data_IF_278623822370
#
_entry.id   IF_278623822370
#
_cell.length_a   1.000
_cell.length_b   1.000
_cell.length_c   1.000
_cell.angle_alpha   90.00
_cell.angle_beta   90.00
_cell.angle_gamma   90.00
#
_symmetry.space_group_name_H-M   'P 1'
#
loop_
_entity.id
_entity.type
_entity.pdbx_description
1 polymer ?
#
# COMPACT_ATOMS: atom_id res chain seq x y z
N UNK A 1 4.56 -7.31 -24.47
CA UNK A 1 4.51 -8.29 -22.99
C UNK A 1 4.48 -9.43 -23.13
N UNK A 2 5.17 -10.51 -23.25
CA UNK A 2 4.67 -11.49 -22.91
C UNK A 2 5.03 -12.65 -22.07
N UNK A 3 5.02 -11.89 -20.94
CA UNK A 3 5.40 -12.11 -19.59
C UNK A 3 4.45 -11.69 -18.36
N UNK A 4 4.40 -12.12 -17.76
CA UNK A 4 3.38 -11.60 -15.95
C UNK A 4 4.03 -10.17 -16.00
N UNK A 5 2.64 -9.63 -15.68
CA UNK A 5 3.09 -8.37 -14.98
C UNK A 5 1.92 -7.85 -14.02
N UNK A 6 2.19 -7.39 -13.21
CA UNK A 6 0.62 -7.19 -12.19
C UNK A 6 0.25 -5.59 -12.82
N UNK A 7 -0.25 -5.53 -14.36
CA UNK A 7 -1.55 -4.98 -15.00
C UNK A 7 -1.90 -5.61 -15.95
N UNK A 8 -3.41 -5.17 -15.27
CA UNK A 8 -4.46 -5.71 -15.60
C UNK A 8 -5.72 -4.96 -16.16
N UNK A 9 -4.78 -4.26 -17.15
CA UNK A 9 -5.80 -3.87 -18.54
C UNK A 9 -6.87 -4.36 -19.88
N UNK A 10 -6.16 -5.62 -19.77
CA UNK A 10 -6.34 -6.67 -20.40
C UNK A 10 -6.45 -7.90 -20.52
N UNK A 11 -6.27 -8.95 -21.85
CA UNK A 11 -6.12 -10.50 -21.86
C UNK A 11 -4.43 -10.30 -22.03
N UNK A 12 -4.76 -9.67 -23.41
CA UNK A 12 -3.25 -9.43 -24.25
C UNK A 12 -2.73 -7.73 -24.38
N UNK A 13 -1.81 -7.59 -24.49
CA UNK A 13 -0.47 -7.96 -23.86
C UNK A 13 -0.37 -7.90 -22.15
N UNK A 14 -1.74 -7.92 -21.66
CA UNK A 14 -1.41 -7.86 -20.33
C UNK A 14 -1.63 -8.91 -19.15
N UNK A 15 -1.81 -9.22 -17.73
CA UNK A 15 -2.30 -10.10 -17.17
C UNK A 15 -4.01 -9.72 -17.44
N UNK A 16 -4.53 -11.55 -17.13
CA UNK A 16 -5.47 -11.21 -17.39
C UNK A 16 -6.16 -11.16 -15.62
N UNK A 17 -7.60 -11.41 -15.69
CA UNK A 17 -7.83 -10.81 -14.16
C UNK A 17 -7.72 -12.24 -13.40
N UNK A 18 -8.03 -13.51 -14.47
CA UNK A 18 -7.93 -14.92 -13.51
C UNK A 18 -6.30 -15.09 -13.79
N UNK A 19 -5.39 -14.57 -14.65
CA UNK A 19 -3.86 -14.60 -14.37
C UNK A 19 -3.33 -14.15 -12.74
N UNK A 20 -4.21 -12.24 -12.67
CA UNK A 20 -3.56 -12.04 -11.65
C UNK A 20 -4.06 -12.97 -10.37
N UNK A 21 -5.12 -13.25 -10.33
CA UNK A 21 -5.54 -14.69 -9.26
C UNK A 21 -5.03 -15.70 -8.81
N UNK A 22 -4.32 -16.05 -9.75
CA UNK A 22 -3.76 -17.12 -9.78
C UNK A 22 -2.43 -17.74 -9.98
N UNK A 23 -1.56 -16.48 -10.29
CA UNK A 23 -0.68 -16.23 -10.57
C UNK A 23 0.25 -15.61 -9.70
N UNK A 24 -0.53 -14.31 -10.48
CA UNK A 24 0.49 -12.82 -9.50
C UNK A 24 0.13 -12.46 -7.68
N UNK A 25 -1.00 -13.04 -7.54
CA UNK A 25 -1.12 -12.54 -5.98
C UNK A 25 -0.56 -13.49 -5.40
N UNK A 26 -1.06 -14.93 -5.64
CA UNK A 26 -0.04 -15.92 -5.10
C UNK A 26 1.36 -15.94 -4.76
N UNK A 27 2.05 -15.84 -5.87
CA UNK A 27 3.53 -15.63 -6.10
C UNK A 27 3.82 -14.14 -5.13
N UNK A 28 3.12 -12.96 -5.17
CA UNK A 28 3.28 -11.82 -4.10
C UNK A 28 2.70 -12.00 -2.26
N UNK A 29 1.95 -13.00 -1.94
CA UNK A 29 1.63 -14.00 -1.33
C UNK A 29 2.82 -14.64 -0.60
N UNK A 30 3.05 -15.22 -1.10
CA UNK A 30 4.33 -16.42 -1.04
C UNK A 30 5.79 -15.56 -0.35
N UNK A 31 5.56 -14.43 -1.92
CA UNK A 31 7.31 -13.66 -1.07
C UNK A 31 7.04 -13.03 -0.32
N UNK A 32 5.92 -12.34 0.13
CA UNK A 32 5.97 -11.39 1.23
C UNK A 32 5.67 -11.72 2.38
N UNK A 33 4.77 -12.90 2.73
CA UNK A 33 4.68 -14.26 3.54
C UNK A 33 6.45 -14.42 4.10
N UNK A 34 6.89 -15.11 3.39
CA UNK A 34 8.59 -15.60 3.25
C UNK A 34 9.35 -14.34 4.02
N UNK A 35 9.18 -13.26 3.82
CA UNK A 35 9.91 -12.00 4.03
C UNK A 35 9.87 -11.62 5.50
N UNK A 36 8.66 -11.30 5.53
CA UNK A 36 7.98 -11.06 6.97
C UNK A 36 8.47 -12.57 8.14
N UNK A 37 7.93 -13.81 7.85
CA UNK A 37 8.50 -14.83 8.34
C UNK A 37 9.97 -15.14 8.77
N UNK A 38 10.97 -14.49 7.59
CA UNK A 38 12.30 -14.87 7.86
C UNK A 38 12.88 -13.45 8.80
N UNK A 39 12.60 -12.43 8.54
CA UNK A 39 12.37 -11.39 9.81
C UNK A 39 12.42 -11.29 10.95
N UNK A 40 11.21 -11.69 11.29
CA UNK A 40 10.43 -12.31 12.29
C UNK A 40 11.34 -13.43 13.12
N UNK A 41 11.77 -14.56 12.24
CA UNK A 41 12.53 -15.67 12.91
C UNK A 41 13.96 -14.62 13.09
N UNK A 42 14.81 -13.86 12.36
CA UNK A 42 15.99 -13.05 12.64
C UNK A 42 15.92 -12.70 14.01
N UNK A 43 14.24 -12.11 14.74
CA UNK A 43 14.37 -11.37 15.68
C UNK A 43 14.79 -9.38 15.00
N UNK A 44 14.58 -9.35 13.50
CA UNK A 44 14.75 -8.11 12.51
C UNK A 44 13.61 -7.80 12.56
N UNK A 45 12.00 -8.15 12.54
CA UNK A 45 10.94 -7.96 12.37
C UNK A 45 10.69 -6.40 13.18
N UNK A 46 10.81 -6.16 14.41
CA UNK A 46 10.69 -5.27 15.09
C UNK A 46 11.55 -3.50 14.62
N UNK A 47 12.37 -4.27 14.13
CA UNK A 47 13.44 -3.07 13.64
C UNK A 47 13.54 -3.10 12.28
N UNK A 48 12.51 -3.08 11.37
CA UNK A 48 12.46 -3.16 10.02
C UNK A 48 10.91 -3.13 9.62
N UNK A 49 10.38 -1.90 8.85
CA UNK A 49 9.43 -1.84 8.21
C UNK A 49 9.49 -2.52 7.00
N UNK A 50 8.36 -3.02 7.02
CA UNK A 50 8.15 -3.55 5.33
C UNK A 50 6.35 -3.50 4.46
N UNK A 51 6.43 -2.33 3.82
CA UNK A 51 5.72 -1.59 3.44
C UNK A 51 5.20 -1.86 2.04
N UNK A 52 4.06 -2.50 1.52
CA UNK A 52 3.88 -2.58 0.29
C UNK A 52 3.22 -1.65 -0.45
N UNK A 53 3.12 -0.97 -0.69
CA UNK A 53 2.25 0.32 -1.34
C UNK A 53 1.83 0.58 -3.13
N UNK A 54 1.22 1.45 -3.33
CA UNK A 54 0.52 1.38 -4.39
C UNK A 54 -0.17 3.18 -4.66
N UNK A 55 0.01 3.12 -6.40
CA UNK A 55 -0.57 4.77 -6.50
C UNK A 55 -1.95 4.75 -6.72
N UNK A 56 -2.75 3.75 -7.25
CA UNK A 56 -4.17 3.31 -7.44
C UNK A 56 -4.48 2.03 -7.26
N UNK A 57 -6.13 2.11 -7.29
CA UNK A 57 -6.90 0.80 -7.00
C UNK A 57 -6.81 0.15 -8.69
N UNK A 58 -7.66 -0.23 -9.04
CA UNK A 58 -8.69 -1.42 -10.01
C UNK A 58 -9.80 -0.85 -10.42
N UNK A 59 -10.88 -0.26 -11.02
CA UNK A 59 -12.06 0.11 -11.73
C UNK A 59 -13.01 -1.26 -10.97
N UNK A 60 -14.04 -0.86 -9.99
CA UNK A 60 -14.62 -1.80 -9.88
C UNK A 60 -15.64 -2.49 -10.76
N UNK A 61 -15.62 -2.33 -11.88
CA UNK A 61 -16.02 -2.79 -13.43
C UNK A 61 -15.18 -3.21 -13.77
N UNK A 62 -15.53 -4.55 -14.58
CA UNK A 62 -14.11 -4.44 -16.01
C UNK A 62 -14.63 -4.25 -17.14
N UNK A 63 -13.84 -3.80 -17.61
CA UNK A 63 -13.60 -2.77 -19.21
C UNK A 63 -14.00 -3.78 -20.28
N UNK A 64 -14.33 -3.29 -21.47
CA UNK A 64 -14.35 -3.91 -22.53
C UNK A 64 -13.34 -5.25 -23.47
N UNK A 65 -12.17 -4.73 -22.84
CA UNK A 65 -11.10 -5.32 -22.97
C UNK A 65 -10.43 -6.55 -21.68
N UNK A 66 -11.28 -6.94 -21.38
CA UNK A 66 -11.37 -8.10 -20.43
C UNK A 66 -11.05 -7.54 -18.75
N UNK A 67 -10.35 -6.41 -18.65
CA UNK A 67 -9.29 -6.04 -17.77
C UNK A 67 -10.39 -5.05 -16.83
N UNK A 68 -9.28 -4.15 -15.82
CA UNK A 68 -9.58 -3.06 -14.83
C UNK A 68 -8.96 -1.94 -15.40
N UNK A 69 -9.48 -1.30 -15.55
CA UNK A 69 -8.40 0.74 -15.74
C UNK A 69 -7.96 0.96 -14.59
N UNK A 70 -7.40 2.24 -14.67
CA UNK A 70 -6.31 2.52 -13.30
C UNK A 70 -7.92 3.52 -12.30
N UNK A 71 -7.64 3.69 -10.80
CA UNK A 71 -8.67 4.02 -10.06
C UNK A 71 -7.89 4.51 -8.48
N UNK A 72 -7.80 6.12 -9.11
CA UNK A 72 -7.12 6.49 -7.94
C UNK A 72 -8.27 6.52 -6.64
N UNK A 73 -9.07 6.21 -6.76
CA UNK A 73 -10.19 6.59 -5.66
C UNK A 73 -10.29 5.55 -4.22
N UNK A 74 -9.64 4.21 -4.54
CA UNK A 74 -9.60 3.38 -3.55
C UNK A 74 -8.78 2.05 -4.04
N UNK A 75 -7.84 2.14 -2.81
CA UNK A 75 -6.88 0.47 -2.70
C UNK A 75 -6.48 0.00 -1.25
N UNK A 76 -5.91 -0.79 -1.71
CA UNK A 76 -5.15 -1.29 -0.23
C UNK A 76 -3.76 -1.16 -0.06
N UNK A 77 -2.78 -0.70 0.79
CA UNK A 77 -1.58 -0.88 1.25
C UNK A 77 -1.69 -1.99 2.27
N UNK A 78 0.12 -2.27 2.51
CA UNK A 78 -0.17 -3.81 3.40
C UNK A 78 1.43 -2.81 4.02
N UNK A 79 1.13 -3.20 5.61
CA UNK A 79 2.23 -2.53 6.23
C UNK A 79 2.92 -3.65 7.51
N UNK A 80 3.81 -4.02 7.65
CA UNK A 80 4.72 -4.92 8.88
C UNK A 80 6.07 -4.38 9.51
N UNK A 81 5.83 -4.67 10.35
CA UNK A 81 6.95 -4.78 11.22
C UNK A 81 7.65 -3.31 11.53
N UNK A 82 8.07 -3.13 12.05
CA UNK A 82 8.69 -1.52 12.26
C UNK A 82 7.67 -1.24 14.07
N UNK A 83 7.68 -2.18 14.92
CA UNK A 83 6.86 -2.00 15.61
C UNK A 83 5.09 -1.71 15.45
N UNK A 84 4.74 -1.94 14.03
CA UNK A 84 3.47 -2.02 13.66
C UNK A 84 2.78 -3.33 14.31
N UNK A 85 1.49 -3.08 14.55
CA UNK A 85 0.95 -4.50 15.19
C UNK A 85 -0.08 -5.14 13.80
N UNK A 86 0.83 -5.95 13.33
CA UNK A 86 0.29 -6.67 12.30
C UNK A 86 -1.22 -7.41 12.44
N UNK A 87 -2.04 -8.68 12.09
CA UNK A 87 -3.08 -8.95 11.89
C UNK A 87 -4.46 -8.51 11.91
N UNK A 88 -4.48 -7.09 11.26
CA UNK A 88 -5.52 -6.50 11.60
C UNK A 88 -5.85 -5.77 10.39
N UNK A 89 -7.22 -5.05 9.64
CA UNK A 89 -7.56 -4.68 8.87
C UNK A 89 -8.33 -2.76 9.51
N UNK A 90 -7.92 -2.04 8.76
CA UNK A 90 -7.82 -0.73 8.93
C UNK A 90 -9.11 -0.16 7.57
N UNK A 91 -10.04 0.32 7.96
CA UNK A 91 -11.01 0.61 7.09
C UNK A 91 -11.50 -0.44 6.09
N UNK A 92 -12.50 0.05 5.12
CA UNK A 92 -12.91 -0.41 4.26
C UNK A 92 -13.12 0.32 2.62
N UNK A 93 -13.45 -0.29 2.15
CA UNK A 93 -14.20 0.08 0.44
C UNK A 93 -15.81 0.23 0.66
N UNK A 94 -16.38 0.36 -0.09
CA UNK A 94 -17.79 0.40 -0.08
C UNK A 94 -17.98 -1.45 -0.88
N UNK A 95 -19.04 -1.71 -1.00
CA UNK A 95 -19.27 -2.83 -1.24
C UNK A 95 -18.51 -3.62 -3.04
N UNK A 96 -18.82 -2.30 -3.69
CA UNK A 96 -18.24 -2.81 -5.06
C UNK A 96 -16.87 -2.49 -5.19
N UNK A 97 -15.98 -1.97 -4.16
CA UNK A 97 -14.48 -1.42 -4.44
C UNK A 97 -14.42 -0.36 -4.86
N UNK A 98 -15.34 0.33 -4.74
CA UNK A 98 -15.61 1.58 -6.04
C UNK A 98 -14.81 3.52 -4.88
N UNK A 99 -15.32 3.05 -3.52
CA UNK A 99 -14.75 4.44 -2.88
C UNK A 99 -14.51 3.81 -1.39
N UNK A 100 -13.97 4.55 -0.77
CA UNK A 100 -13.80 4.30 0.75
C UNK A 100 -15.27 3.89 1.53
N UNK A 101 -15.40 3.29 2.39
CA UNK A 101 -16.32 3.44 3.31
C UNK A 101 -16.55 3.82 4.74
N UNK A 102 -15.76 2.65 5.35
CA UNK A 102 -15.53 2.68 7.11
C UNK A 102 -13.67 3.31 7.05
N UNK A 103 -13.79 3.63 7.50
CA UNK A 103 -12.46 4.77 8.39
C UNK A 103 -11.36 4.89 7.06
N UNK A 104 -11.46 5.57 6.42
CA UNK A 104 -11.04 5.92 5.35
C UNK A 104 -9.55 6.30 5.90
N UNK A 105 -8.49 6.28 5.06
CA UNK A 105 -7.33 6.58 5.31
C UNK A 105 -6.48 7.24 4.29
N UNK A 106 -5.96 8.34 4.51
CA UNK A 106 -5.23 9.42 3.66
C UNK A 106 -4.15 8.96 3.26
N UNK A 107 -3.01 9.07 1.89
CA UNK A 107 -2.15 8.93 1.67
C UNK A 107 -0.95 9.45 2.85
N UNK A 108 -1.06 10.47 3.00
CA UNK A 108 -0.67 11.65 4.10
C UNK A 108 -0.39 11.26 5.58
N UNK A 109 -1.36 10.15 6.18
CA UNK A 109 -1.65 9.33 7.19
C UNK A 109 -0.21 8.36 6.81
N UNK A 110 -0.91 7.80 5.70
CA UNK A 110 0.41 6.32 5.85
C UNK A 110 1.92 7.03 5.90
N UNK A 111 2.46 7.15 5.06
CA UNK A 111 3.35 8.30 5.15
C UNK A 111 3.62 8.79 6.20
N UNK A 112 3.24 9.55 6.96
CA UNK A 112 3.48 9.24 8.45
C UNK A 112 3.65 8.37 9.31
N UNK A 113 2.46 7.17 9.00
CA UNK A 113 3.23 5.68 9.60
C UNK A 113 4.48 5.29 9.70
N UNK A 114 4.57 5.57 8.55
CA UNK A 114 5.99 4.64 8.02
C UNK A 114 6.96 5.71 8.84
N UNK A 115 6.95 7.18 8.88
CA UNK A 115 7.90 7.83 9.50
C UNK A 115 7.51 7.45 11.21
N UNK A 116 6.67 7.36 11.62
CA UNK A 116 6.85 6.84 13.10
C UNK A 116 7.12 5.55 13.34
N UNK A 117 7.11 5.05 12.32
CA UNK A 117 8.00 3.52 12.51
C UNK A 117 9.35 3.47 12.65
N UNK A 118 9.54 4.47 11.75
CA UNK A 118 11.07 4.98 11.08
C UNK A 118 11.67 5.29 12.39
N UNK A 119 11.06 6.23 13.44
CA UNK A 119 11.41 7.07 14.63
C UNK A 119 11.78 8.71 14.05
N UNK A 120 11.38 8.78 12.86
CA UNK A 120 11.07 9.98 12.24
C UNK A 120 10.04 11.02 12.79
N UNK A 121 10.78 12.15 13.25
CA UNK A 121 9.81 13.31 13.81
C UNK A 121 9.28 14.21 12.44
N UNK A 122 7.90 14.38 12.25
CA UNK A 122 6.89 14.93 11.25
C UNK A 122 6.91 16.33 11.62
N UNK A 123 7.46 17.09 12.43
CA UNK A 123 7.21 18.27 12.55
C UNK A 123 8.64 19.13 11.91
N UNK A 124 9.47 17.90 11.43
CA UNK A 124 10.57 18.16 10.63
C UNK A 124 10.61 19.08 8.90
N UNK A 125 11.06 20.24 8.59
CA UNK A 125 10.83 20.73 7.63
C UNK A 125 12.29 20.37 6.89
N UNK A 126 11.78 19.78 5.32
CA UNK A 126 13.06 19.15 4.78
C UNK A 126 13.23 21.00 3.64
N UNK A 127 14.60 21.12 3.12
CA UNK A 127 15.00 21.78 2.36
C UNK A 127 14.26 21.87 1.20
N UNK A 128 13.68 23.06 0.36
CA UNK A 128 12.47 23.28 -0.58
C UNK A 128 13.46 23.83 -1.20
N UNK A 129 12.83 24.62 -2.52
CA UNK A 129 13.46 25.26 -3.48
C UNK A 129 13.62 26.51 -3.00
N UNK A 130 14.46 27.67 -3.78
CA UNK A 130 15.28 28.92 -3.16
C UNK A 130 15.21 28.97 -1.42
N UNK A 131 15.43 27.56 -0.85
CA UNK A 131 15.85 27.27 0.65
C UNK A 131 14.16 27.39 1.60
N UNK A 132 12.81 27.85 0.61
CA UNK A 132 11.38 27.64 1.68
C UNK A 132 11.19 26.53 2.25
N UNK A 133 11.39 26.21 3.04
CA UNK A 133 10.69 25.14 3.82
C UNK A 133 9.85 24.28 3.66
N UNK A 134 9.76 23.00 3.59
CA UNK A 134 8.78 22.35 3.25
C UNK A 134 8.78 21.12 4.32
N UNK A 135 7.17 20.94 5.02
CA UNK A 135 7.08 20.04 6.08
C UNK A 135 7.32 18.64 5.61
N UNK A 136 7.70 17.57 5.83
CA UNK A 136 7.74 16.38 5.79
C UNK A 136 6.42 15.68 5.58
N UNK A 137 5.66 15.84 6.29
CA UNK A 137 4.48 16.02 5.77
C UNK A 137 3.22 17.05 6.16
N UNK A 138 2.31 16.60 5.26
CA UNK A 138 1.06 17.97 5.55
C UNK A 138 1.00 18.03 6.94
N UNK A 139 1.02 19.62 7.32
CA UNK A 139 1.02 20.42 9.00
C UNK A 139 -0.21 19.77 9.16
N UNK A 140 -0.93 19.21 10.44
CA UNK A 140 -2.03 18.05 11.09
C UNK A 140 -1.98 16.98 10.61
N UNK A 141 -1.23 16.37 9.49
CA UNK A 141 -1.20 15.01 9.53
C UNK A 141 -0.60 14.16 10.46
N UNK A 142 -1.72 13.26 11.29
CA UNK A 142 -1.35 12.19 12.04
C UNK A 142 -0.85 10.95 11.68
N UNK A 143 -0.11 9.63 12.06
CA UNK A 143 -0.15 8.36 11.72
C UNK A 143 -1.67 7.76 12.30
N UNK A 144 -1.47 6.73 11.25
CA UNK A 144 -2.99 5.94 11.35
C UNK A 144 -2.90 5.29 12.98
N UNK A 145 -3.25 5.65 14.18
CA UNK A 145 -3.30 5.44 15.15
C UNK A 145 -3.50 3.64 15.70
N UNK A 146 -4.37 3.24 14.75
CA UNK A 146 -4.58 1.63 14.98
C UNK A 146 -3.62 1.11 14.90
N UNK A 147 -2.37 1.24 14.13
CA UNK A 147 -0.91 0.88 13.74
C UNK A 147 -0.01 0.33 14.88
N UNK A 148 -0.40 1.10 15.52
CA UNK A 148 0.48 0.98 16.79
C UNK A 148 0.26 0.71 18.28
#
# INVERSE_FOLDING_TARGET
>A
FDEITWDIHGSVPFTSIEGMKQIVTPMFDQGYTALIEDLAQRGMLENTIVPVLGEFGRTPKVNPAGGRDHWPQVWTVFLAGGGIRGGQVIGSSDEIGGYPADRPTTCAEVVASIYQALGIGLDQLLPGPQKRPVPLVDSGTSPIRELF
#
